data_IF_783135616857
#
_entry.id   IF_783135616857
#
_cell.length_a   1.000
_cell.length_b   1.000
_cell.length_c   1.000
_cell.angle_alpha   90.00
_cell.angle_beta   90.00
_cell.angle_gamma   90.00
#
_symmetry.space_group_name_H-M   'P 1'
#
loop_
_entity.id
_entity.type
_entity.pdbx_description
1 polymer ?
#
# COMPACT_ATOMS: atom_id res chain seq x y z
N UNK A 1 -34.63 25.58 -4.73
CA UNK A 1 -33.45 24.98 -4.25
C UNK A 1 -33.14 23.68 -5.67
N UNK A 2 -32.61 23.63 -6.46
CA UNK A 2 -32.72 22.91 -7.20
C UNK A 2 -31.60 22.17 -6.97
N UNK A 3 -31.37 20.64 -6.36
CA UNK A 3 -30.65 19.86 -6.00
C UNK A 3 -29.15 19.76 -7.58
N UNK A 4 -27.94 20.30 -7.40
CA UNK A 4 -26.90 20.36 -8.46
C UNK A 4 -26.08 19.16 -8.51
N UNK A 5 -26.05 19.34 -10.14
CA UNK A 5 -25.76 18.18 -10.90
C UNK A 5 -24.64 17.26 -10.76
N UNK A 6 -24.78 15.87 -10.57
CA UNK A 6 -23.68 14.94 -10.06
C UNK A 6 -22.45 15.06 -11.15
N UNK A 7 -21.31 15.18 -10.64
CA UNK A 7 -20.54 15.28 -11.81
C UNK A 7 -19.50 14.29 -11.24
N UNK A 8 -18.79 13.46 -11.77
CA UNK A 8 -18.36 11.93 -11.13
C UNK A 8 -16.79 12.25 -10.58
N UNK A 9 -16.92 12.25 -9.74
CA UNK A 9 -15.30 12.05 -8.51
C UNK A 9 -16.34 12.49 -7.19
N UNK A 10 -16.32 11.67 -6.30
CA UNK A 10 -17.23 12.05 -5.17
C UNK A 10 -15.99 13.20 -3.89
N UNK A 11 -16.62 14.21 -4.11
CA UNK A 11 -16.36 15.44 -3.48
C UNK A 11 -16.35 15.46 -1.62
N UNK A 12 -16.73 14.12 -1.31
CA UNK A 12 -16.96 13.67 -0.20
C UNK A 12 -15.71 12.70 0.31
N UNK A 13 -15.89 12.80 1.32
CA UNK A 13 -14.36 11.98 1.99
C UNK A 13 -15.01 10.29 2.20
N UNK A 14 -13.96 9.05 1.50
CA UNK A 14 -14.33 8.13 1.38
C UNK A 14 -13.07 7.21 2.81
N UNK A 15 -12.93 6.80 3.57
CA UNK A 15 -11.87 6.09 3.91
C UNK A 15 -11.92 4.88 3.76
N UNK A 16 -10.19 4.77 3.28
CA UNK A 16 -10.22 3.49 3.13
C UNK A 16 -9.43 2.93 3.45
N UNK A 17 -8.68 3.30 4.10
CA UNK A 17 -7.19 2.93 5.74
C UNK A 17 -6.61 3.58 6.25
N UNK A 18 -6.38 3.23 7.56
CA UNK A 18 -6.27 4.13 8.87
C UNK A 18 -4.65 3.35 8.86
N UNK A 19 -3.76 4.32 9.32
CA UNK A 19 -2.25 3.80 9.95
C UNK A 19 -2.51 4.62 11.60
N UNK A 20 -1.76 4.00 12.34
CA UNK A 20 -1.21 4.84 13.60
C UNK A 20 0.18 5.40 13.43
N UNK A 21 0.91 6.41 13.51
CA UNK A 21 1.79 6.89 13.42
C UNK A 21 3.14 6.10 14.53
N UNK A 22 4.17 6.25 14.15
CA UNK A 22 5.45 5.80 15.21
C UNK A 22 5.34 6.78 16.82
N UNK A 23 4.96 7.40 16.90
CA UNK A 23 4.80 8.05 18.26
C UNK A 23 4.07 7.23 18.83
N UNK A 24 2.81 6.65 18.03
CA UNK A 24 1.55 6.22 19.15
C UNK A 24 0.55 7.35 19.25
N UNK A 25 0.46 8.29 18.55
CA UNK A 25 -0.34 9.69 19.05
C UNK A 25 -1.34 10.04 18.13
N UNK A 26 -1.05 9.77 16.72
CA UNK A 26 -1.70 10.15 15.74
C UNK A 26 -2.12 9.11 14.92
N UNK A 27 -3.60 8.59 14.28
CA UNK A 27 -4.05 7.97 13.12
C UNK A 27 -4.31 8.69 12.30
N UNK A 28 -4.21 8.35 11.21
CA UNK A 28 -3.92 8.85 9.94
C UNK A 28 -4.83 7.94 9.09
N UNK A 29 -5.66 8.89 8.40
CA UNK A 29 -6.80 7.91 7.71
C UNK A 29 -6.78 8.69 6.14
N UNK A 30 -6.60 7.59 5.28
CA UNK A 30 -6.47 7.87 4.02
C UNK A 30 -7.73 8.47 3.47
N UNK A 31 -8.35 9.35 2.82
CA UNK A 31 -9.52 9.70 2.10
C UNK A 31 -9.25 9.69 0.61
N UNK A 32 -9.19 8.73 0.05
CA UNK A 32 -9.02 8.82 -1.69
C UNK A 32 -10.31 9.17 -2.19
N UNK A 33 -11.48 9.65 -1.75
CA UNK A 33 -13.12 10.47 -2.60
C UNK A 33 -12.06 12.02 -2.62
N UNK A 34 -11.59 12.84 -1.64
CA UNK A 34 -11.39 14.05 -1.99
C UNK A 34 -9.74 14.27 -1.84
N UNK A 35 -9.16 13.03 -1.98
CA UNK A 35 -7.56 13.78 -2.01
C UNK A 35 -7.08 13.94 -0.47
N UNK A 36 -7.17 13.61 0.58
CA UNK A 36 -6.82 13.90 1.48
C UNK A 36 -6.37 13.03 2.52
N UNK A 37 -6.20 13.05 3.77
CA UNK A 37 -5.68 12.70 4.99
C UNK A 37 -6.25 13.22 6.51
N UNK A 38 -7.03 12.62 7.00
CA UNK A 38 -8.15 12.87 7.99
C UNK A 38 -6.51 12.79 9.25
N UNK A 39 -6.76 13.32 9.96
CA UNK A 39 -5.65 12.98 11.43
C UNK A 39 -6.38 13.21 12.49
N UNK A 40 -6.28 12.16 12.94
CA UNK A 40 -7.43 12.16 15.10
C UNK A 40 -5.73 12.02 15.55
N UNK A 41 -5.61 13.46 16.91
CA UNK A 41 -5.27 13.01 18.05
C UNK A 41 -5.66 12.63 19.22
N UNK A 42 -5.15 11.47 19.43
CA UNK A 42 -5.36 10.64 20.51
C UNK A 42 -4.75 11.20 22.09
N UNK A 43 -4.13 12.49 21.90
CA UNK A 43 -3.92 13.03 23.16
C UNK A 43 -4.93 12.81 24.67
N UNK A 44 -4.75 13.06 25.53
CA UNK A 44 -5.33 12.72 26.88
C UNK A 44 -7.02 11.53 26.47
N UNK A 45 -6.90 10.34 25.42
CA UNK A 45 -7.77 9.99 24.73
C UNK A 45 -8.45 10.59 24.84
N UNK A 46 -9.28 11.87 24.02
CA UNK A 46 -9.80 13.07 23.31
C UNK A 46 -10.73 12.17 22.03
N UNK A 47 -9.66 11.72 21.28
CA UNK A 47 -9.80 11.16 19.95
C UNK A 47 -10.28 12.23 19.14
N UNK A 48 -9.80 13.66 18.66
CA UNK A 48 -10.15 14.71 18.28
C UNK A 48 -9.97 14.58 17.02
N UNK A 49 -10.38 15.17 15.95
CA UNK A 49 -9.70 15.48 14.38
C UNK A 49 -9.10 16.65 14.52
N UNK A 50 -7.76 16.86 14.18
CA UNK A 50 -6.79 17.53 14.49
C UNK A 50 -6.42 18.38 13.09
N UNK A 51 -6.76 17.66 12.11
CA UNK A 51 -6.60 18.29 10.87
C UNK A 51 -7.10 17.22 9.82
N UNK A 52 -7.03 17.99 8.31
CA UNK A 52 -7.39 17.32 7.38
C UNK A 52 -6.31 18.39 6.01
N UNK A 53 -5.53 16.97 5.98
CA UNK A 53 -4.44 17.77 5.07
C UNK A 53 -4.68 17.07 3.33
N UNK A 54 -4.83 17.89 2.48
CA UNK A 54 -4.98 17.64 1.09
C UNK A 54 -3.15 17.24 0.43
N UNK A 55 -3.45 16.30 -0.31
CA UNK A 55 -2.25 15.56 -0.54
C UNK A 55 -2.06 16.69 -2.38
N UNK A 56 -1.04 17.62 -2.34
CA UNK A 56 -0.99 18.14 -3.37
C UNK A 56 -0.91 17.23 -4.64
N UNK A 57 -0.42 15.65 -5.17
CA UNK A 57 0.16 15.02 -5.91
C UNK A 57 -1.10 14.53 -6.45
N UNK A 58 -2.26 15.00 -6.14
CA UNK A 58 -3.70 14.48 -6.59
C UNK A 58 -3.72 12.61 -6.72
N UNK A 59 -3.17 12.06 -5.91
CA UNK A 59 -3.08 10.60 -5.95
C UNK A 59 -4.10 10.05 -5.55
N UNK A 60 -5.22 10.48 -4.62
CA UNK A 60 -6.13 9.52 -4.25
C UNK A 60 -5.57 8.56 -3.62
N UNK A 61 -5.21 8.87 -1.92
CA UNK A 61 -4.60 8.27 -1.07
C UNK A 61 -5.34 7.01 -0.66
N UNK A 62 -4.60 5.37 -1.52
CA UNK A 62 -5.12 4.31 -1.60
C UNK A 62 -4.78 3.51 0.05
N UNK A 63 -3.41 3.46 0.25
CA UNK A 63 -3.03 2.79 1.41
C UNK A 63 -1.55 3.14 1.30
N UNK A 64 -1.51 3.07 2.70
CA UNK A 64 -0.25 3.76 3.85
C UNK A 64 0.79 3.22 4.75
N UNK A 65 1.58 3.28 4.92
CA UNK A 65 2.15 2.55 6.05
C UNK A 65 3.78 3.78 6.37
N UNK A 66 4.01 3.70 7.55
CA UNK A 66 4.85 4.76 8.31
C UNK A 66 6.45 4.02 7.89
N UNK A 67 7.47 4.50 7.60
CA UNK A 67 8.97 4.50 7.70
C UNK A 67 9.69 5.25 9.02
N UNK A 68 10.44 4.58 9.92
CA UNK A 68 10.98 5.18 10.81
C UNK A 68 12.53 5.13 10.23
N UNK A 69 13.13 6.40 10.06
CA UNK A 69 14.67 6.40 9.99
C UNK A 69 15.39 7.41 10.62
N UNK A 70 16.62 7.58 11.34
CA UNK A 70 17.68 8.37 12.09
C UNK A 70 17.07 9.57 12.53
N UNK A 71 15.94 8.73 13.47
CA UNK A 71 15.03 9.64 14.33
C UNK A 71 13.71 10.57 13.71
N UNK A 72 13.67 10.58 12.56
CA UNK A 72 12.79 10.58 11.55
C UNK A 72 11.60 10.03 11.22
N UNK A 73 10.20 10.41 11.17
CA UNK A 73 9.51 9.55 10.32
C UNK A 73 8.32 10.06 9.18
N UNK A 74 8.41 9.00 8.17
CA UNK A 74 8.07 8.54 7.30
C UNK A 74 6.61 8.53 6.68
N UNK A 75 5.55 9.13 6.20
CA UNK A 75 4.58 8.56 5.57
C UNK A 75 4.86 8.27 4.17
N UNK A 76 4.88 6.84 3.90
CA UNK A 76 4.70 6.16 2.11
C UNK A 76 3.01 6.20 1.91
N UNK A 77 2.91 6.69 0.65
CA UNK A 77 1.12 6.75 0.42
C UNK A 77 1.25 6.62 -1.08
N UNK A 78 0.29 5.33 -1.40
CA UNK A 78 0.08 5.02 -2.66
C UNK A 78 -0.89 5.28 -3.26
N UNK A 79 -1.66 5.29 -4.73
CA UNK A 79 -2.67 5.74 -4.96
C UNK A 79 -3.96 4.74 -5.08
N UNK A 80 -5.06 5.57 -4.81
CA UNK A 80 -6.17 4.15 -5.03
C UNK A 80 -6.57 4.13 -6.84
N UNK A 81 -6.32 4.83 -7.60
CA UNK A 81 -6.88 4.54 -8.49
C UNK A 81 -5.47 5.43 -9.93
N UNK A 82 -4.37 5.38 -9.41
CA UNK A 82 -3.60 5.84 -10.19
C UNK A 82 -1.76 4.97 -9.94
N UNK A 83 -0.75 4.87 -10.70
CA UNK A 83 0.21 4.35 -10.01
C UNK A 83 1.33 5.32 -9.38
N UNK A 84 0.94 6.24 -8.51
CA UNK A 84 1.40 7.47 -7.86
C UNK A 84 1.82 6.62 -6.82
N UNK A 85 3.26 7.05 -6.26
CA UNK A 85 3.44 7.08 -4.87
C UNK A 85 4.21 8.34 -4.26
N UNK A 86 4.16 8.40 -2.61
CA UNK A 86 3.95 9.69 -2.49
C UNK A 86 5.09 9.39 -1.05
N UNK A 87 5.97 9.69 -0.84
CA UNK A 87 6.84 9.54 0.18
C UNK A 87 6.75 10.99 0.70
N UNK A 88 6.24 11.65 2.36
CA UNK A 88 6.07 12.75 3.21
C UNK A 88 6.69 11.82 4.57
N UNK A 89 7.94 13.40 4.44
CA UNK A 89 8.55 13.25 6.07
C UNK A 89 7.33 13.72 7.02
N UNK A 90 7.24 13.07 8.31
CA UNK A 90 6.40 13.72 9.17
C UNK A 90 6.89 14.65 10.07
N UNK A 91 6.48 16.10 10.61
CA UNK A 91 7.43 16.81 11.42
C UNK A 91 5.73 16.62 12.66
N UNK A 92 6.35 16.49 13.80
CA UNK A 92 5.77 16.43 14.96
C UNK A 92 5.32 17.85 15.57
N UNK A 93 4.46 18.52 16.49
CA UNK A 93 4.59 19.83 17.33
C UNK A 93 3.33 18.60 18.48
N UNK A 94 3.15 20.23 19.59
CA UNK A 94 2.58 19.85 20.52
C UNK A 94 1.15 19.44 20.23
N UNK A 95 0.87 20.44 18.86
CA UNK A 95 -0.55 20.47 18.65
C UNK A 95 -1.31 19.47 16.90
N UNK A 96 -0.16 19.41 16.48
CA UNK A 96 -0.30 18.89 15.02
C UNK A 96 0.89 18.09 14.51
N UNK A 97 -0.02 17.12 13.94
CA UNK A 97 1.02 16.70 12.54
C UNK A 97 0.99 17.44 11.18
N UNK A 98 2.28 17.53 10.55
CA UNK A 98 2.42 17.87 9.48
C UNK A 98 3.24 17.08 8.43
N UNK A 99 2.95 16.88 7.30
CA UNK A 99 3.47 16.46 6.48
C UNK A 99 3.82 16.98 5.16
N UNK A 100 5.37 17.21 4.94
CA UNK A 100 6.27 17.60 4.14
C UNK A 100 6.43 16.82 2.93
N UNK A 101 6.06 16.28 1.67
CA UNK A 101 6.23 15.83 0.34
C UNK A 101 8.06 15.65 0.01
N UNK A 102 8.66 14.72 0.65
CA UNK A 102 9.91 14.80 0.15
C UNK A 102 10.35 14.00 -1.02
N UNK A 103 9.54 13.07 -1.94
CA UNK A 103 9.82 12.25 -2.50
C UNK A 103 8.56 11.91 -3.57
N UNK A 104 8.47 12.23 -5.05
CA UNK A 104 7.27 11.79 -5.79
C UNK A 104 8.04 10.11 -6.81
N UNK A 105 7.31 9.05 -7.10
CA UNK A 105 7.69 8.56 -7.78
C UNK A 105 6.50 7.42 -8.46
N UNK A 106 6.65 6.24 -9.36
CA UNK A 106 5.51 5.58 -9.63
C UNK A 106 6.20 4.21 -9.24
N UNK A 107 4.98 3.59 -9.28
CA UNK A 107 5.37 1.71 -8.87
C UNK A 107 5.27 1.00 -9.87
N UNK A 108 6.26 1.80 -10.92
CA UNK A 108 6.77 0.79 -12.20
C UNK A 108 7.97 1.16 -13.13
N UNK A 109 8.56 0.31 -13.42
CA UNK A 109 9.76 0.70 -14.69
C UNK A 109 8.72 1.26 -15.76
N UNK A 110 8.85 2.61 -16.39
CA UNK A 110 8.62 2.90 -17.32
C UNK A 110 8.87 1.52 -18.57
N UNK A 111 8.39 1.33 -19.39
CA UNK A 111 8.58 0.76 -20.58
C UNK A 111 8.41 1.48 -21.68
N UNK A 112 9.31 1.79 -22.41
CA UNK A 112 9.19 2.43 -23.69
C UNK A 112 7.78 1.97 -25.04
N UNK A 113 6.82 3.10 -24.67
CA UNK A 113 5.73 2.59 -26.04
C UNK A 113 4.49 2.02 -25.75
N UNK A 114 4.08 1.35 -24.59
CA UNK A 114 3.20 0.41 -24.39
C UNK A 114 1.89 1.53 -23.85
N UNK A 115 0.61 1.37 -24.47
CA UNK A 115 -0.57 1.96 -23.73
C UNK A 115 -1.28 1.30 -22.29
N UNK A 116 -1.24 2.78 -22.10
CA UNK A 116 -1.10 2.72 -20.04
C UNK A 116 -2.49 2.00 -19.73
N UNK A 117 -2.12 0.57 -19.05
CA UNK A 117 -3.69 0.25 -18.06
C UNK A 117 -3.12 1.08 -16.43
N UNK A 118 -3.97 1.96 -16.56
CA UNK A 118 -4.07 2.29 -15.20
C UNK A 118 -3.95 1.49 -14.32
N UNK A 119 -3.59 1.57 -12.88
CA UNK A 119 -3.40 0.01 -12.06
C UNK A 119 -3.52 0.90 -10.69
N UNK A 120 -4.74 0.51 -9.96
CA UNK A 120 -5.16 0.88 -8.90
C UNK A 120 -4.53 -0.53 -8.08
N UNK A 121 -3.38 -0.07 -7.00
CA UNK A 121 -2.95 -0.07 -5.88
C UNK A 121 -3.96 -0.83 -4.81
N UNK A 122 -3.99 -1.97 -4.44
CA UNK A 122 -4.74 -2.26 -3.76
C UNK A 122 -4.31 -2.34 -2.47
N UNK A 123 -2.59 -2.29 -1.79
CA UNK A 123 -1.97 -2.32 -0.80
C UNK A 123 -0.77 -1.92 -0.81
N UNK A 124 0.19 -1.91 0.50
CA UNK A 124 1.77 -1.53 0.70
C UNK A 124 1.82 -2.18 2.35
N UNK A 125 2.97 -2.35 2.48
CA UNK A 125 3.43 -3.11 3.90
C UNK A 125 4.92 -2.38 3.52
N UNK A 126 5.60 -2.08 4.60
CA UNK A 126 7.08 -1.72 5.07
C UNK A 126 7.44 -2.80 5.72
N UNK A 127 8.56 -3.31 5.80
CA UNK A 127 9.80 -4.38 6.50
C UNK A 127 9.77 -3.49 7.71
N UNK A 128 9.93 -4.86 8.72
CA UNK A 128 10.14 -4.38 9.88
C UNK A 128 11.46 -3.90 10.02
N UNK A 129 12.48 -4.18 9.32
CA UNK A 129 14.33 -3.33 8.49
C UNK A 129 13.60 -2.11 8.08
N UNK A 130 12.70 -0.80 8.17
CA UNK A 130 12.33 0.18 8.01
C UNK A 130 13.00 0.26 6.23
N UNK A 131 13.45 -0.53 5.41
CA UNK A 131 14.22 -0.10 3.97
C UNK A 131 13.18 -0.86 3.23
N UNK A 132 12.64 -2.04 3.36
CA UNK A 132 12.27 -2.49 2.41
C UNK A 132 10.28 -2.15 2.00
N UNK A 133 10.40 -2.17 1.16
CA UNK A 133 8.82 -1.59 0.92
C UNK A 133 8.06 -2.64 -0.55
N UNK A 134 6.68 -3.55 -0.20
CA UNK A 134 6.44 -4.36 -0.84
C UNK A 134 4.65 -3.57 -1.48
N UNK A 135 4.57 -3.21 -2.74
CA UNK A 135 3.39 -2.65 -3.12
C UNK A 135 2.73 -3.55 -4.37
N UNK A 136 1.14 -3.59 -3.90
CA UNK A 136 1.04 -4.99 -4.75
C UNK A 136 -0.19 -3.87 -5.66
N UNK A 137 -0.88 -4.54 -6.63
CA UNK A 137 -1.43 -3.84 -7.08
C UNK A 137 -2.55 -5.21 -8.10
N UNK A 138 -3.79 -4.43 -8.09
CA UNK A 138 -4.78 -5.36 -9.37
C UNK A 138 -4.93 -5.05 -10.67
N UNK A 139 -4.13 -6.04 -11.22
CA UNK A 139 -4.31 -6.07 -13.31
C UNK A 139 -6.09 -6.05 -13.15
N UNK A 140 -6.67 -4.76 -14.16
CA UNK A 140 -7.82 -4.90 -14.66
C UNK A 140 -7.61 -5.52 -16.17
N UNK A 141 -7.70 -6.55 -16.34
CA UNK A 141 -7.59 -7.54 -17.62
C UNK A 141 -6.74 -8.52 -16.98
N UNK A 142 -6.71 -10.53 -18.14
CA UNK A 142 -6.19 -11.59 -18.13
C UNK A 142 -4.78 -11.22 -17.27
N UNK A 143 -4.23 -10.73 -17.03
CA UNK A 143 -2.79 -10.24 -16.55
C UNK A 143 -2.46 -10.90 -14.97
N UNK A 144 -1.71 -11.46 -14.38
CA UNK A 144 -0.99 -12.06 -13.35
C UNK A 144 -1.14 -10.66 -12.34
N UNK A 145 -1.37 -10.21 -11.39
CA UNK A 145 -1.35 -9.41 -10.00
C UNK A 145 0.15 -9.44 -9.72
N UNK A 146 1.18 -8.69 -9.57
CA UNK A 146 2.72 -8.06 -8.97
C UNK A 146 2.30 -7.73 -7.96
N UNK A 147 3.63 -8.14 -7.31
CA UNK A 147 4.84 -7.68 -5.95
C UNK A 147 5.28 -6.77 -6.48
N UNK A 148 5.48 -5.08 -6.39
CA UNK A 148 6.55 -4.30 -6.42
C UNK A 148 7.40 -4.23 -5.57
N UNK A 149 8.79 -4.24 -5.41
CA UNK A 149 9.98 -4.54 -3.99
C UNK A 149 10.40 -2.78 -4.51
N UNK A 150 10.10 -2.34 -3.53
CA UNK A 150 11.02 -1.02 -3.19
C UNK A 150 12.06 -0.71 -2.28
N UNK A 151 13.01 0.04 -2.25
CA UNK A 151 13.60 0.70 -1.03
C UNK A 151 13.75 2.05 -0.69
N UNK A 152 13.42 2.00 0.59
CA UNK A 152 13.73 3.37 1.30
C UNK A 152 15.24 3.95 1.29
N UNK A 153 15.74 4.92 0.87
CA UNK A 153 17.05 5.30 0.78
C UNK A 153 17.09 6.76 1.80
N UNK A 154 18.36 6.88 2.08
CA UNK A 154 18.67 8.38 2.70
C UNK A 154 19.92 8.48 2.77
N UNK A 155 20.01 10.01 1.77
CA UNK A 155 21.23 9.91 1.42
C UNK A 155 22.09 10.73 2.86
N UNK A 156 23.27 11.50 2.33
CA UNK A 156 24.14 11.71 3.75
C UNK A 156 23.64 13.59 3.98
N UNK A 157 22.89 14.02 3.10
CA UNK A 157 22.11 15.34 3.48
C UNK A 157 20.80 14.53 3.69
N UNK A 158 20.46 13.74 4.19
CA UNK A 158 19.20 13.25 5.35
C UNK A 158 18.06 13.55 3.87
N UNK A 159 18.26 13.35 2.67
CA UNK A 159 17.13 13.10 1.62
C UNK A 159 16.76 11.63 1.41
N UNK A 160 15.30 11.83 1.63
CA UNK A 160 14.58 10.59 1.88
C UNK A 160 14.12 10.16 0.41
N UNK A 161 13.87 8.75 -0.28
CA UNK A 161 13.08 8.81 -1.46
C UNK A 161 13.11 7.30 -1.53
N UNK A 162 12.19 6.88 -2.19
CA UNK A 162 12.05 5.22 -2.55
C UNK A 162 12.83 5.17 -4.16
N UNK A 163 12.87 4.02 -4.04
CA UNK A 163 13.77 3.27 -5.18
C UNK A 163 13.07 2.36 -5.67
N UNK A 164 11.91 1.58 -6.81
CA UNK A 164 12.28 0.49 -7.48
C UNK A 164 13.34 -0.37 -7.62
N UNK A 165 12.85 -1.85 -6.93
CA UNK A 165 14.06 -2.79 -7.07
C UNK A 165 13.75 -3.78 -7.93
N UNK A 166 12.51 -4.37 -7.69
CA UNK A 166 12.07 -5.41 -8.98
C UNK A 166 10.54 -5.38 -8.59
N UNK A 167 9.64 -6.60 -9.58
CA UNK A 167 8.35 -6.58 -9.32
C UNK A 167 8.45 -8.36 -9.96
N UNK A 168 7.44 -9.02 -8.89
CA UNK A 168 7.27 -10.45 -9.62
C UNK A 168 5.37 -10.72 -9.54
N UNK A 169 5.50 -11.64 -10.20
CA UNK A 169 3.86 -11.79 -10.30
C UNK A 169 3.94 -12.97 -9.15
N UNK A 170 2.73 -12.58 -8.38
CA UNK A 170 1.84 -12.95 -7.61
C UNK A 170 1.19 -14.79 -7.61
N UNK A 171 1.33 -15.21 -8.32
CA UNK A 171 0.98 -16.93 -8.87
C UNK A 171 -0.49 -16.54 -9.30
N UNK A 172 -1.45 -15.57 -8.82
CA UNK A 172 -2.61 -15.43 -9.15
C UNK A 172 -3.41 -14.07 -9.48
N UNK A 173 -4.26 -13.49 -9.57
CA UNK A 173 -5.49 -12.37 -10.23
C UNK A 173 -5.71 -11.69 -8.95
N UNK A 174 -5.79 -10.41 -8.82
CA UNK A 174 -6.18 -9.66 -7.84
C UNK A 174 -5.59 -10.08 -6.50
N UNK A 175 -4.00 -9.64 -5.91
CA UNK A 175 -4.14 -9.28 -4.90
C UNK A 175 -4.13 -8.47 -3.95
N UNK A 176 -5.43 -8.91 -3.17
CA UNK A 176 -6.35 -8.31 -2.06
C UNK A 176 -5.05 -7.58 -0.56
N UNK A 177 -4.70 -8.72 -0.38
CA UNK A 177 -3.36 -8.40 0.73
C UNK A 177 -2.10 -9.16 0.47
N UNK A 178 -1.45 -8.67 1.22
CA UNK A 178 0.07 -9.40 1.40
C UNK A 178 0.34 -9.28 2.63
N UNK A 179 1.10 -9.71 3.50
CA UNK A 179 1.40 -9.98 4.35
C UNK A 179 3.12 -10.30 4.89
N UNK A 180 4.12 -9.96 5.48
CA UNK A 180 5.28 -10.52 5.60
C UNK A 180 5.19 -11.39 7.30
N UNK A 181 5.86 -12.30 7.08
CA UNK A 181 5.73 -13.41 8.52
C UNK A 181 6.47 -12.51 9.58
N UNK A 182 6.27 -13.05 10.61
CA UNK A 182 6.51 -12.27 11.86
C UNK A 182 7.70 -12.85 12.62
N UNK A 183 8.22 -13.95 12.28
CA UNK A 183 9.64 -13.96 12.48
C UNK A 183 10.74 -12.81 12.16
N UNK A 184 11.98 -13.02 12.85
CA UNK A 184 12.67 -11.88 13.08
C UNK A 184 13.33 -11.49 11.47
N UNK A 185 13.24 -12.41 10.87
CA UNK A 185 13.77 -12.11 9.22
C UNK A 185 12.73 -11.31 8.48
N UNK A 186 11.32 -11.47 8.75
CA UNK A 186 10.49 -11.64 7.87
C UNK A 186 10.56 -12.03 6.77
N UNK A 187 11.27 -14.00 6.57
CA UNK A 187 11.84 -14.83 5.48
C UNK A 187 10.81 -14.89 4.68
N UNK A 188 9.27 -15.20 4.87
CA UNK A 188 7.95 -14.91 3.73
C UNK A 188 7.19 -13.86 3.87
N UNK A 189 7.10 -13.59 2.35
CA UNK A 189 5.80 -12.71 2.08
C UNK A 189 4.60 -13.70 1.13
N UNK A 190 3.45 -13.52 2.58
CA UNK A 190 2.66 -13.91 1.81
C UNK A 190 1.23 -13.29 1.24
N UNK A 191 0.86 -13.45 0.02
CA UNK A 191 -0.28 -12.98 -0.87
C UNK A 191 -1.59 -13.67 -0.59
N UNK A 192 -2.60 -12.64 -0.76
CA UNK A 192 -3.79 -13.55 -0.72
C UNK A 192 -4.72 -12.73 -2.04
N UNK A 193 -4.75 -14.22 -3.33
CA UNK A 193 -5.48 -13.61 -4.39
C UNK A 193 -6.59 -13.55 -4.80
N UNK A 194 -7.95 -13.14 -5.07
CA UNK A 194 -9.05 -13.03 -5.20
C UNK A 194 -9.69 -13.85 -6.39
N UNK A 195 -8.30 -14.00 -7.00
CA UNK A 195 -8.87 -15.05 -8.69
C UNK A 195 -7.55 -15.69 -9.11
N UNK A 196 -7.27 -16.44 -10.15
CA UNK A 196 -6.20 -17.35 -10.98
C UNK A 196 -5.79 -18.41 -10.10
N UNK A 197 -4.94 -19.02 -10.44
CA UNK A 197 -4.30 -20.00 -10.10
C UNK A 197 -4.03 -20.37 -8.71
N UNK A 198 -3.20 -19.59 -8.48
CA UNK A 198 -3.03 -19.62 -6.81
C UNK A 198 -3.76 -18.77 -6.22
N UNK A 199 -4.53 -19.15 -5.08
CA UNK A 199 -5.56 -18.06 -4.12
C UNK A 199 -4.32 -17.61 -3.12
N UNK A 200 -3.32 -18.52 -2.71
CA UNK A 200 -2.41 -17.97 -1.42
C UNK A 200 -1.21 -18.20 -1.94
N UNK A 201 -0.13 -17.74 -1.89
CA UNK A 201 0.79 -17.58 -2.86
C UNK A 201 1.76 -17.33 -1.56
N UNK A 202 3.09 -18.24 -1.02
CA UNK A 202 3.84 -17.60 0.17
C UNK A 202 5.47 -17.50 -1.09
N UNK A 203 6.37 -17.00 -0.60
CA UNK A 203 7.59 -16.28 -1.48
C UNK A 203 8.47 -16.04 -0.23
N UNK A 204 9.95 -16.83 -0.22
CA UNK A 204 10.92 -16.57 0.00
C UNK A 204 11.32 -15.19 -0.12
N UNK A 205 12.01 -14.32 1.34
CA UNK A 205 12.30 -13.21 1.49
C UNK A 205 13.80 -13.24 1.24
N UNK A 206 14.62 -12.41 0.79
CA UNK A 206 16.02 -12.50 1.62
C UNK A 206 15.88 -11.46 2.53
N UNK A 207 17.04 -11.70 3.56
CA UNK A 207 16.63 -10.45 4.39
C UNK A 207 17.85 -9.56 4.47
N UNK A 208 18.75 -9.51 3.40
CA UNK A 208 19.91 -9.09 3.43
C UNK A 208 19.30 -7.61 2.29
N UNK A 209 18.91 -8.29 1.19
CA UNK A 209 18.52 -7.57 -0.08
C UNK A 209 16.69 -7.33 -0.25
N UNK A 210 16.21 -7.90 0.61
CA UNK A 210 15.30 -7.53 0.48
C UNK A 210 14.29 -8.31 -0.83
N UNK A 211 14.77 -9.10 -1.60
CA UNK A 211 14.25 -9.87 -2.60
C UNK A 211 13.54 -10.91 -2.46
N UNK A 212 12.39 -10.43 -3.01
CA UNK A 212 11.40 -11.95 -3.53
C UNK A 212 11.98 -12.92 -4.46
N UNK A 213 11.96 -14.39 -4.22
CA UNK A 213 12.00 -15.41 -4.85
C UNK A 213 10.75 -15.65 -6.10
N UNK A 214 11.01 -15.15 -6.96
CA UNK A 214 9.63 -15.29 -8.15
C UNK A 214 9.29 -16.61 -7.75
N UNK A 215 9.26 -17.85 -7.51
CA UNK A 215 8.67 -19.18 -7.16
C UNK A 215 8.33 -18.77 -5.65
N UNK A 216 6.96 -19.35 -6.13
CA UNK A 216 6.89 -19.38 -4.49
C UNK A 216 6.95 -21.05 -3.71
N UNK A 217 7.42 -20.89 -2.44
CA UNK A 217 7.50 -21.78 -1.68
C UNK A 217 6.47 -22.76 -1.03
N UNK A 218 5.42 -22.19 -1.40
CA UNK A 218 4.19 -22.72 -1.19
C UNK A 218 3.30 -21.99 -1.74
N UNK A 219 1.73 -23.05 -2.73
CA UNK A 219 1.22 -22.36 -2.38
C UNK A 219 -0.53 -22.98 -2.30
N UNK A 220 -1.55 -22.43 -2.19
CA UNK A 220 -2.97 -22.89 -1.89
C UNK A 220 -3.67 -22.65 -3.21
N UNK A 221 -4.08 -23.79 -4.17
CA UNK A 221 -5.24 -23.56 -5.18
C UNK A 221 -6.20 -22.47 -4.62
N UNK A 222 -6.51 -21.20 -5.61
CA UNK A 222 -7.91 -20.48 -5.74
C UNK A 222 -9.56 -21.55 -5.36
N UNK A 223 -9.62 -22.71 -6.47
CA UNK A 223 -10.74 -23.67 -6.13
C UNK A 223 -10.95 -24.11 -4.61
N UNK A 224 -9.78 -24.32 -3.82
CA UNK A 224 -9.83 -24.74 -2.27
C UNK A 224 -10.32 -23.71 -1.59
N UNK A 225 -10.22 -22.35 -1.84
CA UNK A 225 -10.32 -21.55 -1.00
C UNK A 225 -11.85 -20.42 -1.43
N UNK A 226 -12.57 -21.01 -2.18
CA UNK A 226 -14.15 -20.64 -2.59
C UNK A 226 -14.48 -21.25 -1.97
N UNK A 227 -16.00 -20.69 -1.65
CA UNK A 227 -16.98 -21.38 -1.29
C UNK A 227 -17.95 -22.26 -1.86
N UNK A 228 -18.12 -23.73 -1.75
CA UNK A 228 -18.99 -24.42 -2.94
C UNK A 228 -20.06 -23.63 -3.19
N UNK A 229 -20.61 -24.23 -4.81
CA UNK A 229 -21.32 -23.64 -5.48
C UNK A 229 -21.49 -22.23 -6.09
N UNK A 230 -20.42 -21.61 -5.76
CA UNK A 230 -19.96 -20.16 -6.60
C UNK A 230 -19.10 -20.62 -7.91
N UNK A 231 -19.22 -20.19 -8.62
CA UNK A 231 -18.45 -19.84 -9.69
C UNK A 231 -17.43 -19.80 -9.47
N UNK A 232 -16.33 -20.53 -10.34
CA UNK A 232 -14.81 -19.83 -10.73
C UNK A 232 -14.72 -18.16 -11.48
N UNK A 233 -15.92 -17.40 -12.15
CA UNK A 233 -15.35 -16.74 -12.29
C UNK A 233 -15.72 -15.55 -11.62
N UNK A 234 -15.90 -15.81 -10.37
CA UNK A 234 -16.15 -14.70 -9.27
C UNK A 234 -15.12 -14.35 -8.55
N UNK A 235 -14.95 -12.73 -8.85
CA UNK A 235 -13.62 -12.76 -7.69
C UNK A 235 -14.57 -12.77 -6.08
N UNK A 236 -13.97 -14.32 -5.70
CA UNK A 236 -14.21 -14.80 -4.11
C UNK A 236 -13.23 -15.40 -4.13
N UNK A 237 -11.94 -15.73 -3.99
CA UNK A 237 -10.84 -16.39 -3.19
C UNK A 237 -10.51 -15.42 -2.15
N UNK A 238 -9.80 -15.64 -1.11
CA UNK A 238 -8.97 -15.67 -0.14
C UNK A 238 -8.61 -13.80 -0.36
N UNK A 239 -9.62 -12.87 0.76
CA UNK A 239 -9.53 -11.55 0.75
C UNK A 239 -8.53 -10.91 1.54
N UNK A 240 -7.99 -11.86 2.59
CA UNK A 240 -7.41 -10.93 3.93
C UNK A 240 -5.91 -12.64 4.08
N UNK A 241 -4.82 -12.22 4.13
CA UNK A 241 -4.26 -13.23 4.96
C UNK A 241 -3.34 -12.33 5.91
N UNK A 242 -3.49 -13.14 7.35
CA UNK A 242 -2.81 -12.00 8.34
C UNK A 242 -1.56 -12.78 9.15
N UNK A 243 -0.42 -11.53 8.84
CA UNK A 243 0.61 -11.59 10.10
C UNK A 243 0.26 -12.73 10.99
N UNK A 244 0.64 -13.87 11.30
CA UNK A 244 0.81 -14.82 12.39
C UNK A 244 1.67 -14.25 13.66
#
# INVERSE_FOLDING_TARGET
>A
MQPAKLISGTSYPVPSQTVLDPTGRYFIIANPGNNSLAIIDTKDDRYEISGIVVIPEKISPGAMACITSGGSHYLIIVGQINTAIVLARMDYTDKLLKFTTVHTGQARKMEDGGQHATMPFAGLVVASNQRDIYIWNRFSGDLSGHIGHFTFNQDANRRAHIRFVENIPTGGIQPRMLSLSSDNNQEFAIVANETGDAGIAAFRRDPTTGRLDPNPVATIPNHLLVAWGVSENEIRGPQFVREL
#
